data_IF_344228567977
#
_entry.id   IF_344228567977
#
_cell.length_a   1.000
_cell.length_b   1.000
_cell.length_c   1.000
_cell.angle_alpha   90.00
_cell.angle_beta   90.00
_cell.angle_gamma   90.00
#
_symmetry.space_group_name_H-M   'P 1'
#
loop_
_entity.id
_entity.type
_entity.pdbx_description
1 polymer ?
#
# COMPACT_ATOMS: atom_id res chain seq x y z
N UNK A 1 12.54 -1.31 16.08
CA UNK A 1 13.48 -0.76 15.18
C UNK A 1 13.40 -0.74 13.46
N UNK A 2 13.20 0.51 13.26
CA UNK A 2 13.08 0.95 11.54
C UNK A 2 14.59 0.50 11.72
N UNK A 3 14.46 0.26 10.01
CA UNK A 3 16.07 0.16 9.49
C UNK A 3 15.70 0.88 7.76
N UNK A 4 16.37 1.88 7.73
CA UNK A 4 16.38 2.10 6.15
C UNK A 4 17.20 1.64 5.47
N UNK A 5 16.56 0.70 4.76
CA UNK A 5 17.70 0.30 3.32
C UNK A 5 17.68 1.02 2.25
N UNK A 6 17.07 2.06 1.79
CA UNK A 6 17.41 2.64 0.81
C UNK A 6 16.32 3.92 1.10
N UNK A 7 17.13 5.33 0.45
CA UNK A 7 16.39 6.73 0.95
C UNK A 7 17.37 7.55 -0.56
N UNK A 8 16.33 8.35 -1.53
CA UNK A 8 17.27 8.98 -1.99
C UNK A 8 16.49 10.87 -1.86
N UNK A 9 17.05 11.58 -2.58
CA UNK A 9 16.54 12.97 -2.56
C UNK A 9 15.22 13.62 -3.01
N UNK A 10 14.76 12.56 -3.29
CA UNK A 10 12.98 12.57 -4.02
C UNK A 10 12.36 12.29 -2.96
N UNK A 11 12.65 11.47 -1.99
CA UNK A 11 11.92 11.19 -1.27
C UNK A 11 11.01 9.39 -0.97
N UNK A 12 11.61 8.84 -1.92
CA UNK A 12 11.60 7.31 -2.24
C UNK A 12 12.40 6.84 -1.28
N UNK A 13 11.83 6.04 -0.55
CA UNK A 13 12.42 5.03 0.13
C UNK A 13 11.89 4.10 0.68
N UNK A 14 12.54 2.65 1.24
CA UNK A 14 12.25 1.19 1.49
C UNK A 14 13.02 1.47 2.91
N UNK A 15 11.99 0.85 4.10
CA UNK A 15 12.29 0.37 5.42
C UNK A 15 12.01 -0.69 6.01
N UNK A 16 12.90 -1.08 6.39
CA UNK A 16 12.15 -2.74 7.22
C UNK A 16 11.80 -2.37 8.78
N UNK A 17 10.93 -2.58 9.41
CA UNK A 17 10.34 -2.36 10.39
C UNK A 17 10.23 -3.88 11.57
N UNK A 18 10.67 -3.60 13.03
CA UNK A 18 10.92 -5.10 13.84
C UNK A 18 10.48 -4.15 15.33
N UNK A 19 9.14 -4.61 15.25
CA UNK A 19 9.00 -3.92 16.91
C UNK A 19 7.53 -5.14 17.25
N UNK A 20 8.03 -5.17 19.01
CA UNK A 20 7.09 -5.87 19.81
C UNK A 20 6.47 -5.25 20.07
N UNK A 21 6.27 -3.80 20.63
CA UNK A 21 5.31 -2.79 21.13
C UNK A 21 5.68 -1.20 20.02
N UNK A 22 4.59 -0.74 19.38
CA UNK A 22 4.71 0.43 19.08
C UNK A 22 2.99 0.86 18.72
N UNK A 23 3.38 2.11 19.49
CA UNK A 23 1.80 3.39 18.71
C UNK A 23 2.76 4.53 18.64
N UNK A 24 2.37 4.78 17.18
CA UNK A 24 2.33 6.01 16.88
C UNK A 24 1.88 6.45 15.44
N UNK A 25 1.46 7.63 15.37
CA UNK A 25 1.34 8.69 14.06
C UNK A 25 2.27 7.98 12.75
N UNK A 26 1.46 7.48 11.79
CA UNK A 26 2.15 6.43 10.87
C UNK A 26 1.48 7.88 9.12
N UNK A 27 3.09 8.37 9.25
CA UNK A 27 3.33 9.11 7.83
C UNK A 27 2.96 8.82 6.27
N UNK A 28 2.44 9.10 5.46
CA UNK A 28 2.68 8.70 3.80
C UNK A 28 3.38 9.74 3.40
N UNK A 29 3.95 8.93 2.44
CA UNK A 29 5.25 10.00 1.59
C UNK A 29 4.70 9.97 0.34
N UNK A 30 4.29 10.76 -0.93
CA UNK A 30 3.26 11.07 -2.14
C UNK A 30 2.75 9.45 -1.98
N UNK A 31 2.52 8.36 -2.51
CA UNK A 31 1.91 7.08 -2.18
C UNK A 31 2.83 6.01 -1.31
N UNK A 32 2.61 6.03 -0.28
CA UNK A 32 2.99 4.71 1.03
C UNK A 32 2.32 2.94 1.04
N UNK A 33 3.40 2.61 1.21
CA UNK A 33 3.07 0.86 1.18
C UNK A 33 3.57 0.28 2.69
N UNK A 34 2.73 -0.11 3.19
CA UNK A 34 2.72 -0.91 4.83
C UNK A 34 2.48 -1.87 4.39
N UNK A 35 3.61 -3.50 4.30
CA UNK A 35 3.73 -4.67 4.08
C UNK A 35 4.35 -4.75 5.51
N UNK A 36 2.74 -6.57 5.92
CA UNK A 36 3.42 -7.33 7.05
C UNK A 36 3.89 -8.40 6.78
N UNK A 37 5.12 -8.96 6.90
CA UNK A 37 5.83 -9.92 6.51
C UNK A 37 6.11 -10.54 7.47
N UNK A 38 5.68 -10.43 8.97
CA UNK A 38 5.69 -11.82 10.06
C UNK A 38 4.70 -11.00 11.22
N UNK A 39 3.71 -11.64 11.66
CA UNK A 39 2.74 -11.26 12.75
C UNK A 39 1.71 -10.39 12.33
N UNK A 40 1.55 -9.57 13.25
CA UNK A 40 0.01 -8.44 12.79
C UNK A 40 0.46 -7.06 13.02
N UNK A 41 -0.33 -6.06 12.46
CA UNK A 41 -0.45 -4.56 12.70
C UNK A 41 -1.89 -4.04 12.42
N UNK A 42 -2.19 -3.07 13.55
CA UNK A 42 -3.33 -2.39 13.54
C UNK A 42 -2.70 -1.23 12.99
N UNK A 43 -4.12 -0.73 12.09
CA UNK A 43 -3.80 0.67 11.83
C UNK A 43 -4.98 0.89 11.65
N UNK A 44 -5.37 2.38 12.38
CA UNK A 44 -6.50 3.16 12.35
C UNK A 44 -5.99 4.16 11.42
N UNK A 45 -7.02 3.78 9.77
CA UNK A 45 -6.39 5.18 9.01
C UNK A 45 -7.83 6.09 8.43
N UNK A 46 -8.08 7.42 8.62
CA UNK A 46 -8.90 8.15 8.31
C UNK A 46 -10.38 7.67 9.18
N UNK A 47 -10.36 7.26 10.50
CA UNK A 47 -11.18 6.36 11.49
C UNK A 47 -11.57 5.11 11.22
N UNK A 48 -11.47 4.51 10.48
CA UNK A 48 -11.41 3.09 9.76
C UNK A 48 -10.40 2.05 10.40
N UNK A 49 -10.28 1.11 11.17
CA UNK A 49 -9.54 0.42 11.64
C UNK A 49 -9.43 -0.53 10.73
N UNK A 50 -8.28 -1.38 10.18
CA UNK A 50 -7.62 -2.19 9.67
C UNK A 50 -6.53 -3.31 10.58
N UNK A 51 -6.78 -4.51 10.27
CA UNK A 51 -6.02 -5.67 10.91
C UNK A 51 -5.35 -6.11 9.64
N UNK A 52 -3.78 -5.69 9.88
CA UNK A 52 -3.15 -6.30 8.66
C UNK A 52 -2.37 -7.41 8.87
N UNK A 53 -2.32 -8.40 8.04
CA UNK A 53 -1.38 -9.95 9.03
C UNK A 53 -0.42 -9.85 7.95
N UNK A 54 0.31 -11.03 7.84
CA UNK A 54 1.00 -11.67 7.27
C UNK A 54 1.06 -12.08 6.11
N UNK A 55 1.48 -11.45 4.88
CA UNK A 55 0.60 -11.10 3.18
C UNK A 55 -0.12 -10.01 3.12
N UNK A 56 -0.56 -9.35 4.03
CA UNK A 56 -1.65 -8.31 3.53
C UNK A 56 -1.19 -7.26 3.95
N UNK A 57 -0.96 -6.27 2.93
CA UNK A 57 -0.55 -4.95 2.59
C UNK A 57 -1.74 -3.33 3.01
N UNK A 58 -1.18 -2.33 3.41
CA UNK A 58 -2.34 -1.04 3.41
C UNK A 58 -1.50 -0.09 2.44
N UNK A 59 -2.05 0.58 1.65
CA UNK A 59 -1.70 1.94 0.87
C UNK A 59 -2.28 3.00 1.43
N UNK A 60 -2.16 3.98 1.28
CA UNK A 60 -2.46 5.62 1.94
C UNK A 60 -1.57 6.50 1.09
N UNK A 61 -1.57 7.73 1.18
CA UNK A 61 -1.02 8.56 1.02
C UNK A 61 -1.07 9.92 1.79
N UNK A 62 0.19 11.26 1.29
CA UNK A 62 0.06 12.35 2.56
C UNK A 62 -1.40 13.22 3.24
N UNK A 63 -2.51 12.38 2.45
CA UNK A 63 -3.84 12.86 3.04
C UNK A 63 -3.90 12.07 4.13
N UNK A 64 -3.30 10.77 4.30
CA UNK A 64 -4.04 9.81 5.14
C UNK A 64 -3.34 9.76 6.66
N UNK A 65 -4.58 10.15 7.39
CA UNK A 65 -4.17 10.48 8.46
C UNK A 65 -4.51 8.86 9.38
N UNK A 66 -3.19 8.19 9.88
CA UNK A 66 -3.11 7.17 10.25
C UNK A 66 -2.16 6.93 11.36
N UNK A 67 -2.50 6.09 12.30
CA UNK A 67 -2.15 5.88 13.55
C UNK A 67 -1.96 3.94 13.63
N UNK A 68 -0.66 3.79 13.83
CA UNK A 68 -0.06 2.13 14.04
C UNK A 68 -0.03 1.81 15.00
N UNK A 69 -0.54 0.53 15.98
CA UNK A 69 -0.61 -0.22 16.92
C UNK A 69 0.08 -1.44 16.43
N UNK A 70 1.11 -1.89 17.55
CA UNK A 70 1.72 -3.27 17.06
C UNK A 70 1.81 -3.77 18.88
N UNK A 71 1.30 -4.85 19.61
CA UNK A 71 1.66 -5.61 20.62
C UNK A 71 0.94 -6.61 20.76
N UNK A 72 2.78 -7.31 20.74
CA UNK A 72 2.81 -8.63 19.98
C UNK A 72 3.76 -9.66 21.36
N UNK A 73 3.74 -10.42 21.03
CA UNK A 73 5.18 -11.32 22.25
C UNK A 73 5.93 -11.17 21.37
N UNK A 74 5.91 -12.05 19.92
CA UNK A 74 6.68 -11.87 19.18
C UNK A 74 7.41 -10.49 18.42
N UNK A 75 8.23 -10.46 17.87
CA UNK A 75 8.43 -9.37 16.68
C UNK A 75 7.78 -9.19 15.32
N UNK A 76 6.61 -8.50 15.37
CA UNK A 76 5.94 -7.96 13.99
C UNK A 76 6.95 -7.14 13.36
N UNK A 77 6.95 -7.90 12.06
CA UNK A 77 8.26 -7.42 10.62
C UNK A 77 7.37 -6.48 9.59
N UNK A 78 7.96 -6.21 9.09
CA UNK A 78 7.11 -5.17 8.31
C UNK A 78 8.30 -4.26 7.01
N UNK A 79 7.74 -4.37 5.80
CA UNK A 79 8.43 -3.42 5.05
C UNK A 79 6.95 -1.90 4.64
N UNK A 80 7.98 -0.58 4.92
CA UNK A 80 7.90 0.23 4.43
C UNK A 80 7.95 1.27 3.28
N UNK A 81 7.36 0.94 2.35
CA UNK A 81 7.80 1.84 1.30
C UNK A 81 6.92 2.97 0.83
N UNK A 82 8.09 3.97 0.62
CA UNK A 82 7.44 5.36 0.27
C UNK A 82 7.60 6.16 -1.36
N UNK A 83 6.74 6.12 -2.33
CA UNK A 83 7.14 6.56 -3.77
C UNK A 83 6.81 7.99 -3.90
N UNK A 84 7.67 8.96 -4.23
CA UNK A 84 7.54 10.03 -4.53
C UNK A 84 6.06 10.22 -5.52
N UNK A 85 5.55 11.34 -4.73
CA UNK A 85 4.22 11.85 -5.96
C UNK A 85 4.88 12.20 -7.56
N UNK A 86 5.99 12.48 -7.95
CA UNK A 86 6.33 13.06 -9.31
C UNK A 86 6.61 11.72 -9.75
N UNK A 87 7.30 10.63 -9.21
CA UNK A 87 6.88 9.35 -9.97
C UNK A 87 5.96 8.92 -9.88
N UNK A 88 4.85 9.30 -9.37
CA UNK A 88 2.99 8.72 -9.62
C UNK A 88 2.56 9.49 -10.55
N UNK A 89 3.13 10.73 -10.48
CA UNK A 89 2.11 11.22 -11.92
C UNK A 89 2.88 11.22 -12.56
N UNK A 90 3.85 10.94 -13.39
CA UNK A 90 4.67 10.64 -14.13
C UNK A 90 4.42 9.30 -15.04
N UNK A 91 4.03 8.43 -14.24
CA UNK A 91 3.56 6.97 -14.42
C UNK A 91 2.42 7.21 -14.97
N UNK A 92 1.38 7.99 -13.66
CA UNK A 92 0.33 7.52 -14.28
C UNK A 92 -0.47 8.21 -15.49
N UNK A 93 0.70 9.73 -15.54
CA UNK A 93 0.52 10.13 -17.05
C UNK A 93 0.75 9.65 -18.33
N UNK A 94 1.36 8.36 -17.97
CA UNK A 94 1.99 7.70 -19.09
C UNK A 94 0.73 6.50 -19.50
N UNK A 95 0.30 5.97 -18.36
CA UNK A 95 -0.43 4.95 -18.98
C UNK A 95 -1.76 5.27 -19.20
N UNK A 96 -2.67 6.56 -19.06
CA UNK A 96 -3.95 6.99 -19.37
C UNK A 96 -4.17 7.70 -20.36
N UNK A 97 -5.33 7.86 -21.07
CA UNK A 97 -6.08 8.89 -22.03
C UNK A 97 -6.70 9.58 -20.91
N UNK A 98 -7.03 9.16 -19.75
CA UNK A 98 -7.84 10.21 -18.51
C UNK A 98 -6.42 10.12 -17.29
N UNK A 99 -5.36 9.87 -17.41
CA UNK A 99 -4.18 10.04 -16.38
C UNK A 99 -4.19 11.00 -15.36
N UNK A 100 -4.92 12.26 -15.57
CA UNK A 100 -5.00 13.84 -14.96
C UNK A 100 -6.32 13.17 -13.94
N UNK A 101 -7.77 12.56 -13.97
CA UNK A 101 -8.16 11.82 -12.91
C UNK A 101 -7.92 11.06 -11.88
N UNK A 102 -6.97 9.67 -12.50
CA UNK A 102 -6.67 8.92 -11.72
C UNK A 102 -5.38 9.34 -10.65
N UNK A 103 -4.58 9.96 -11.36
CA UNK A 103 -3.43 10.92 -10.60
C UNK A 103 -4.30 11.61 -9.49
N UNK A 104 -5.38 12.56 -9.72
CA UNK A 104 -5.92 13.32 -8.80
C UNK A 104 -6.37 12.53 -7.68
N UNK A 105 -7.25 11.43 -7.67
CA UNK A 105 -7.30 10.13 -7.12
C UNK A 105 -6.92 9.91 -6.54
N UNK A 106 -5.50 9.27 -6.48
CA UNK A 106 -4.50 8.91 -6.26
C UNK A 106 -3.40 9.69 -5.06
N UNK A 107 -3.29 11.05 -5.62
CA UNK A 107 -2.71 11.98 -4.55
C UNK A 107 -3.39 13.48 -4.16
N UNK A 108 -4.81 12.61 -3.81
CA UNK A 108 -5.65 14.03 -2.72
C UNK A 108 -6.39 12.91 -1.88
N UNK A 109 -7.16 13.80 -0.94
CA UNK A 109 -7.66 13.44 -0.11
C UNK A 109 -9.41 12.56 -0.32
N UNK A 110 -9.38 12.43 -1.69
CA UNK A 110 -10.29 11.24 -2.33
C UNK A 110 -9.76 9.73 -2.31
N UNK A 111 -8.24 9.41 -1.93
CA UNK A 111 -7.52 8.28 -2.03
C UNK A 111 -8.39 7.27 -1.10
N UNK A 112 -8.61 6.33 -1.70
CA UNK A 112 -9.35 5.34 -1.18
C UNK A 112 -8.56 4.09 -0.44
N UNK A 113 -8.32 4.10 1.29
CA UNK A 113 -7.24 3.67 1.71
C UNK A 113 -8.05 2.00 1.90
N UNK A 114 -7.40 0.85 1.99
CA UNK A 114 -7.53 -0.16 2.17
C UNK A 114 -6.48 -1.02 2.31
N UNK A 115 -7.44 -2.57 3.18
CA UNK A 115 -5.91 -3.32 3.01
C UNK A 115 -6.22 -3.96 1.85
N UNK A 116 -5.06 -4.83 1.43
CA UNK A 116 -4.92 -6.02 -0.02
C UNK A 116 -4.31 -7.06 0.85
N UNK A 117 -4.54 -8.11 0.18
CA UNK A 117 -3.57 -9.31 0.56
C UNK A 117 -3.02 -9.55 -1.08
N UNK A 118 -1.60 -9.96 -1.01
CA UNK A 118 0.02 -9.68 -1.79
C UNK A 118 -0.56 -10.89 -2.58
N UNK A 119 -1.32 -11.75 -3.43
CA UNK A 119 -1.64 -12.72 -3.63
C UNK A 119 -3.14 -12.54 -4.78
N UNK A 120 -3.33 -10.94 -4.72
CA UNK A 120 -4.86 -10.56 -5.38
C UNK A 120 -3.89 -9.69 -5.81
N UNK A 121 -3.09 -9.23 -6.06
CA UNK A 121 -2.27 -7.73 -6.37
C UNK A 121 -1.16 -7.42 -7.32
N UNK A 122 -0.63 -7.24 -8.35
CA UNK A 122 0.57 -6.91 -8.70
C UNK A 122 1.64 -6.14 -7.82
N UNK A 123 0.97 -5.27 -7.60
CA UNK A 123 1.65 -5.04 -6.32
C UNK A 123 2.28 -5.82 -5.42
N UNK A 124 1.44 -7.05 -4.84
CA UNK A 124 1.92 -8.03 -3.88
C UNK A 124 2.73 -8.41 -4.46
N UNK A 125 2.88 -9.26 -5.64
CA UNK A 125 3.95 -9.85 -6.25
C UNK A 125 5.61 -9.03 -6.06
N UNK A 126 5.42 -7.66 -6.33
CA UNK A 126 6.57 -6.94 -6.07
C UNK A 126 6.85 -6.72 -4.63
N UNK A 127 6.30 -6.94 -3.79
CA UNK A 127 6.44 -6.74 -1.77
C UNK A 127 6.91 -8.27 -1.76
N UNK A 128 6.51 -9.09 -2.24
CA UNK A 128 6.67 -10.42 -1.64
C UNK A 128 8.48 -10.60 -2.15
N UNK A 129 8.64 -10.55 -3.32
CA UNK A 129 9.95 -10.71 -3.93
C UNK A 129 11.07 -9.58 -3.54
N UNK A 130 10.78 -8.56 -3.24
CA UNK A 130 11.57 -7.15 -1.80
C UNK A 130 11.91 -7.96 -0.89
N UNK A 131 10.91 -8.00 -0.20
CA UNK A 131 11.19 -8.81 0.99
C UNK A 131 11.66 -10.42 0.67
N UNK A 132 11.93 -10.59 -0.04
CA UNK A 132 12.77 -12.26 -0.07
C UNK A 132 14.36 -11.87 -0.15
N UNK A 133 14.58 -10.65 -0.94
CA UNK A 133 16.06 -10.24 -1.42
C UNK A 133 16.43 -9.39 -0.42
N UNK A 134 15.91 -8.73 0.61
CA UNK A 134 16.12 -8.46 1.89
C UNK A 134 16.03 -9.24 2.88
N UNK A 135 15.75 -10.19 3.34
CA UNK A 135 15.49 -11.21 3.98
C UNK A 135 16.84 -12.35 3.56
N UNK A 136 17.42 -12.59 2.57
CA UNK A 136 18.62 -13.21 1.91
C UNK A 136 19.68 -12.32 1.90
N UNK A 137 19.55 -10.75 2.35
CA UNK A 137 20.43 -9.98 2.22
C UNK A 137 21.28 -9.90 0.74
N UNK A 138 21.01 -10.10 -0.44
CA UNK A 138 20.79 -10.08 -1.66
C UNK A 138 20.33 -8.38 -2.30
N UNK A 139 19.51 -7.74 -1.56
CA UNK A 139 19.27 -6.21 -1.60
C UNK A 139 20.05 -5.39 -1.78
N UNK A 140 20.89 -5.02 -3.31
CA UNK A 140 21.76 -4.46 -2.62
C UNK A 140 21.64 -3.32 -3.52
N UNK A 141 22.55 -1.72 -2.87
CA UNK A 141 22.83 -0.44 -3.16
C UNK A 141 22.88 -0.06 -5.08
N UNK A 142 22.62 -0.93 -5.71
CA UNK A 142 23.29 -0.87 -7.23
C UNK A 142 21.84 0.07 -7.50
N UNK A 143 22.25 1.16 -8.89
CA UNK A 143 22.34 1.54 -9.31
C UNK A 143 20.73 0.99 -9.84
N UNK A 144 19.76 0.40 -9.97
CA UNK A 144 18.28 0.46 -10.21
C UNK A 144 17.19 0.49 -9.48
N UNK A 145 17.43 1.17 -8.47
CA UNK A 145 16.62 1.32 -7.40
C UNK A 145 15.71 2.48 -8.10
N UNK A 146 15.79 3.31 -9.17
CA UNK A 146 15.03 4.30 -9.50
C UNK A 146 13.89 3.50 -10.47
N UNK A 147 14.23 2.23 -11.37
CA UNK A 147 13.91 1.69 -11.78
C UNK A 147 12.59 0.42 -11.36
N UNK A 148 13.04 0.24 -9.80
CA UNK A 148 12.25 -0.41 -8.99
C UNK A 148 11.03 0.38 -8.51
N UNK A 149 11.49 1.87 -8.32
CA UNK A 149 10.22 2.76 -8.13
C UNK A 149 8.99 2.79 -8.97
N UNK A 150 9.65 3.38 -9.83
CA UNK A 150 8.68 2.93 -11.20
C UNK A 150 8.22 1.75 -11.61
N UNK A 151 8.59 0.60 -11.48
CA UNK A 151 8.17 -0.65 -11.13
C UNK A 151 6.50 -1.06 -10.29
N UNK A 152 7.03 -0.25 -9.11
CA UNK A 152 6.12 -0.36 -8.12
C UNK A 152 5.22 0.69 -8.37
N UNK A 153 5.69 1.68 -8.86
CA UNK A 153 4.12 2.76 -9.51
C UNK A 153 3.73 2.49 -10.02
N UNK A 154 3.63 1.81 -11.23
CA UNK A 154 3.27 0.96 -12.19
C UNK A 154 2.63 -0.15 -11.92
N UNK A 155 2.96 -0.96 -10.80
CA UNK A 155 1.93 -1.85 -10.14
C UNK A 155 0.26 -1.34 -9.07
N UNK A 156 1.04 0.03 -8.67
CA UNK A 156 -0.02 0.38 -7.65
C UNK A 156 -1.12 1.05 -8.80
N UNK A 157 -0.90 1.73 -9.42
CA UNK A 157 -1.52 1.95 -10.92
C UNK A 157 -2.44 1.12 -11.32
N UNK A 158 -1.77 -0.09 -11.67
CA UNK A 158 -2.78 -0.72 -12.58
C UNK A 158 -3.57 -1.24 -11.25
N UNK A 159 -3.24 -1.74 -10.60
CA UNK A 159 -4.35 -2.14 -9.11
C UNK A 159 -5.38 -1.05 -8.56
N UNK A 160 -4.93 0.30 -8.71
CA UNK A 160 -5.46 1.31 -8.04
C UNK A 160 -6.30 1.88 -9.15
N UNK A 161 -6.22 1.83 -10.63
CA UNK A 161 -7.23 1.84 -11.58
C UNK A 161 -8.36 1.27 -11.26
N UNK A 162 -8.08 0.05 -10.97
CA UNK A 162 -9.42 -0.97 -10.95
C UNK A 162 -10.15 -0.48 -9.63
N UNK A 163 -9.79 0.19 -8.76
CA UNK A 163 -10.06 0.47 -7.46
C UNK A 163 -10.90 2.00 -7.68
N UNK A 164 -10.74 2.60 -9.09
CA UNK A 164 -11.05 3.90 -9.12
C UNK A 164 -12.32 3.73 -10.25
N UNK A 165 -11.74 3.02 -11.47
CA UNK A 165 -12.72 2.92 -12.14
C UNK A 165 -14.57 2.01 -11.54
N UNK A 166 -14.32 1.18 -10.18
CA UNK A 166 -15.28 0.84 -9.84
C UNK A 166 -15.86 1.64 -8.78
N UNK A 167 -15.29 2.39 -8.28
CA UNK A 167 -15.84 3.86 -7.32
C UNK A 167 -16.68 4.60 -8.21
N UNK A 168 -16.28 5.09 -9.42
CA UNK A 168 -16.79 6.21 -9.92
C UNK A 168 -17.97 5.83 -10.94
N UNK A 169 -17.82 4.05 -10.97
CA UNK A 169 -19.12 3.64 -11.54
C UNK A 169 -20.53 3.14 -10.49
N UNK A 170 -20.11 3.57 -9.39
CA UNK A 170 -20.89 3.78 -8.15
C UNK A 170 -21.67 4.86 -8.40
N UNK A 171 -22.63 4.42 -8.58
CA UNK A 171 -24.24 5.66 -8.77
C UNK A 171 -24.56 6.14 -7.21
N UNK A 172 -24.11 6.22 -6.55
CA UNK A 172 -25.13 6.20 -5.22
C UNK A 172 -24.58 7.85 -4.60
N UNK A 173 -25.86 8.65 -4.61
CA UNK A 173 -25.87 9.58 -3.75
C UNK A 173 -24.66 10.54 -3.12
N UNK A 174 -23.80 9.58 -2.26
CA UNK A 174 -22.87 9.99 -1.20
C UNK A 174 -21.90 9.24 -1.69
N UNK A 175 -20.44 9.69 -1.72
CA UNK A 175 -19.13 9.04 -1.93
C UNK A 175 -19.12 8.25 -1.06
N UNK A 176 -19.43 8.42 0.49
CA UNK A 176 -19.43 7.51 1.72
C UNK A 176 -19.82 6.10 1.25
N UNK A 177 -20.84 6.41 0.75
CA UNK A 177 -21.59 5.05 0.19
C UNK A 177 -20.84 4.65 -0.26
N UNK A 178 -20.81 4.64 -1.48
CA UNK A 178 -19.94 4.23 -2.71
C UNK A 178 -18.35 3.15 -2.01
N UNK A 179 -18.20 4.23 -1.03
CA UNK A 179 -17.37 3.87 -0.75
C UNK A 179 -17.32 2.14 0.31
N UNK A 180 -18.45 2.06 1.23
CA UNK A 180 -18.66 1.84 2.18
C UNK A 180 -19.34 -0.16 1.60
N UNK A 181 -20.20 0.36 0.39
CA UNK A 181 -20.32 -0.86 -0.91
C UNK A 181 -19.22 -1.53 -1.81
N UNK A 182 -18.26 -1.12 -2.08
CA UNK A 182 -17.01 -1.34 -3.05
C UNK A 182 -15.78 -2.18 -1.76
N UNK A 183 -15.34 -1.57 -0.01
CA UNK A 183 -15.32 -2.14 0.93
C UNK A 183 -16.09 -3.55 1.22
N UNK A 184 -17.16 -3.73 1.07
CA UNK A 184 -18.11 -4.64 1.40
C UNK A 184 -17.84 -5.78 0.22
N UNK A 185 -18.02 -5.42 -0.78
CA UNK A 185 -17.98 -6.26 -2.12
C UNK A 185 -16.20 -6.80 -2.29
N UNK A 186 -14.93 -6.17 -2.12
CA UNK A 186 -13.96 -6.50 -1.66
C UNK A 186 -13.85 -7.07 -0.73
N UNK A 187 -14.49 -7.48 0.30
CA UNK A 187 -14.25 -8.09 1.50
C UNK A 187 -15.08 -9.59 1.29
N UNK A 188 -16.31 -9.37 0.57
CA UNK A 188 -16.69 -11.06 0.16
C UNK A 188 -16.03 -11.12 -0.88
N UNK A 189 -14.79 -10.67 -1.85
CA UNK A 189 -14.01 -11.25 -2.35
C UNK A 189 -12.79 -12.10 -1.78
N UNK A 190 -12.32 -11.68 -0.69
CA UNK A 190 -11.36 -12.40 -0.27
C UNK A 190 -12.04 -12.72 0.47
N UNK A 191 -13.37 -13.36 1.18
CA UNK A 191 -13.77 -14.25 1.99
C UNK A 191 -14.15 -15.90 0.65
N UNK A 192 -14.11 -15.16 -0.89
CA UNK A 192 -14.65 -16.45 -1.78
C UNK A 192 -12.94 -16.83 -1.79
N UNK A 193 -12.28 -16.26 -2.26
CA UNK A 193 -10.86 -16.15 -2.53
C UNK A 193 -10.26 -17.51 -1.66
N UNK A 194 -10.10 -17.18 -0.37
CA UNK A 194 -9.81 -17.94 0.70
C UNK A 194 -10.21 -19.23 0.46
N UNK A 195 -11.70 -19.32 1.07
CA UNK A 195 -12.50 -20.45 0.68
C UNK A 195 -12.19 -21.52 -0.57
N UNK A 196 -11.96 -21.19 -1.36
CA UNK A 196 -11.96 -21.74 -2.82
C UNK A 196 -10.39 -22.28 -2.94
N UNK A 197 -9.57 -21.94 -2.06
CA UNK A 197 -8.21 -22.46 -2.11
C UNK A 197 -7.90 -23.29 -0.32
N UNK A 198 -8.95 -23.60 -0.19
CA UNK A 198 -9.08 -24.92 1.00
C UNK A 198 -9.53 -26.24 0.24
#
# INVERSE_FOLDING_TARGET
MNHTIYTDTEKNAIRFSNFKQLEASCAFTGLGVKYVAAGEEIYYANGKKYKVKVGDYIIGNEFTKSLVQINSAEAVQGLCIDISSDIISEVAEFHDVNGSELKEFLLSDQFFVNRYNVKNTSLGYSLHEINQKIKTGVFSNDLQHNELFYSLAESIITDQRFVFEHLTNLDFKKNVTNEEVFRAILHAKLLIDERITE
#
